data_IF_406769956453
#
_entry.id   IF_406769956453
#
_cell.length_a   1.000
_cell.length_b   1.000
_cell.length_c   1.000
_cell.angle_alpha   90.00
_cell.angle_beta   90.00
_cell.angle_gamma   90.00
#
_symmetry.space_group_name_H-M   'P 1'
#
loop_
_entity.id
_entity.type
_entity.pdbx_description
1 polymer ?
#
# COMPACT_ATOMS: atom_id res chain seq x y z
N UNK A 1 -2.42 -0.91 -5.18
CA UNK A 1 -1.01 -0.03 -4.68
C UNK A 1 -0.33 -0.98 -3.71
N UNK A 2 0.83 -0.17 -3.26
CA UNK A 2 1.64 -1.44 -2.76
C UNK A 2 2.42 -0.42 -1.28
N UNK A 3 2.57 -0.73 -0.35
CA UNK A 3 3.38 0.02 0.86
C UNK A 3 4.84 -1.06 1.25
N UNK A 4 5.70 -0.08 0.33
CA UNK A 4 7.19 -0.32 0.23
C UNK A 4 7.95 -0.27 1.67
N UNK A 5 8.92 -1.13 2.14
CA UNK A 5 9.51 -1.15 3.27
C UNK A 5 10.56 -1.64 3.34
N UNK A 6 11.58 -1.11 4.18
CA UNK A 6 12.70 -2.06 4.11
C UNK A 6 13.03 -2.93 5.51
N UNK A 7 13.51 -4.05 5.57
CA UNK A 7 13.62 -4.86 6.81
C UNK A 7 15.29 -5.14 6.62
N UNK A 8 15.21 -5.76 7.93
CA UNK A 8 17.07 -5.68 7.93
C UNK A 8 17.37 -7.02 7.47
N UNK A 9 16.35 -8.14 7.90
CA UNK A 9 16.83 -9.43 7.06
C UNK A 9 16.64 -9.57 5.50
N UNK A 10 17.38 -10.23 4.82
CA UNK A 10 17.21 -10.36 3.25
C UNK A 10 15.80 -11.60 2.88
N UNK A 11 14.92 -11.30 2.11
CA UNK A 11 14.07 -12.67 1.81
C UNK A 11 13.98 -12.13 0.20
N UNK A 12 14.05 -13.10 -0.74
CA UNK A 12 13.70 -13.53 -1.93
C UNK A 12 14.87 -12.73 -2.71
N UNK A 13 16.43 -12.49 -2.15
CA UNK A 13 17.06 -11.29 -3.00
C UNK A 13 17.03 -10.38 -2.35
N UNK A 14 16.18 -9.43 -2.09
CA UNK A 14 15.89 -8.04 -1.27
C UNK A 14 15.93 -7.76 0.04
N UNK A 15 16.23 -6.96 0.53
CA UNK A 15 15.56 -6.02 1.74
C UNK A 15 14.27 -4.94 1.91
N UNK A 16 13.98 -4.96 0.78
CA UNK A 16 12.48 -4.21 0.50
C UNK A 16 11.59 -5.60 0.15
N UNK A 17 10.51 -5.16 1.19
CA UNK A 17 9.03 -6.18 1.19
C UNK A 17 7.92 -5.26 0.66
N UNK A 18 7.08 -5.79 -0.07
CA UNK A 18 6.02 -4.80 -0.01
C UNK A 18 4.76 -5.51 0.36
N UNK A 19 3.95 -4.51 1.02
CA UNK A 19 2.22 -5.02 1.33
C UNK A 19 1.31 -4.71 0.20
N UNK A 20 0.57 -5.35 -0.57
CA UNK A 20 0.06 -5.48 -1.84
C UNK A 20 -1.85 -4.80 -1.11
N UNK A 21 -2.62 -4.29 -1.45
CA UNK A 21 -4.01 -3.25 -1.41
C UNK A 21 -4.23 -3.10 -2.38
N UNK A 22 -5.46 -2.93 -2.74
CA UNK A 22 -6.14 -2.14 -3.71
C UNK A 22 -7.29 -1.16 -3.04
N UNK A 23 -7.56 -0.49 -3.83
CA UNK A 23 -8.37 0.84 -3.28
C UNK A 23 -9.93 0.22 -3.66
N UNK A 24 -10.89 0.27 -2.77
CA UNK A 24 -11.76 -0.28 -2.48
C UNK A 24 -13.09 0.74 -2.75
N UNK A 25 -13.12 2.17 -1.86
CA UNK A 25 -14.28 3.37 -2.22
C UNK A 25 -13.85 4.42 -1.62
N UNK A 26 -14.34 5.63 -2.21
CA UNK A 26 -13.86 6.87 -1.46
C UNK A 26 -14.64 7.47 -0.40
N UNK A 27 -14.01 8.13 0.38
CA UNK A 27 -14.21 8.11 2.14
C UNK A 27 -13.97 9.92 2.61
N UNK A 28 -15.17 10.09 2.28
CA UNK A 28 -16.09 11.56 2.86
C UNK A 28 -15.85 12.60 1.51
N UNK A 29 -15.55 13.83 1.92
CA UNK A 29 -15.55 14.91 0.32
C UNK A 29 -14.01 15.15 0.39
N UNK A 30 -13.35 14.75 1.15
CA UNK A 30 -11.79 15.49 0.90
C UNK A 30 -10.20 14.70 -0.02
N UNK A 31 -11.28 13.99 -0.59
CA UNK A 31 -10.17 13.10 -1.79
C UNK A 31 -9.78 11.94 -1.20
N UNK A 32 -10.07 11.48 0.03
CA UNK A 32 -9.72 10.29 0.79
C UNK A 32 -10.40 8.73 0.27
N UNK A 33 -9.30 7.80 0.09
CA UNK A 33 -9.94 6.45 -0.38
C UNK A 33 -9.76 5.57 1.25
N UNK A 34 -10.60 4.69 0.79
CA UNK A 34 -10.64 3.40 1.91
C UNK A 34 -9.73 2.34 0.94
N UNK A 35 -8.65 2.09 1.42
CA UNK A 35 -8.48 1.00 1.27
C UNK A 35 -7.87 -0.43 1.67
N UNK A 36 -8.32 -1.76 1.13
CA UNK A 36 -7.92 -2.64 1.38
C UNK A 36 -6.82 -3.31 1.22
N UNK A 37 -5.71 -4.01 2.35
CA UNK A 37 -4.57 -4.89 1.87
C UNK A 37 -4.72 -6.23 2.15
N UNK A 38 -3.70 -7.05 1.57
CA UNK A 38 -3.71 -8.11 1.91
C UNK A 38 -3.78 -9.14 3.25
N UNK A 39 -2.69 -8.48 3.71
CA UNK A 39 -2.59 -8.16 5.17
C UNK A 39 -2.76 -7.09 5.81
N UNK A 40 -3.03 -6.85 6.69
CA UNK A 40 -3.26 -5.33 7.99
C UNK A 40 -2.11 -4.53 7.43
N UNK A 41 -2.10 -3.27 7.67
CA UNK A 41 -0.92 -2.21 7.82
C UNK A 41 -0.54 -2.14 9.20
N UNK A 42 0.87 -2.58 9.43
CA UNK A 42 1.81 -2.24 10.91
C UNK A 42 1.04 -0.61 11.13
N UNK A 43 0.78 -0.57 12.45
CA UNK A 43 0.85 0.91 12.90
C UNK A 43 1.76 1.77 12.46
N UNK A 44 2.90 1.37 12.57
CA UNK A 44 3.85 2.50 12.14
C UNK A 44 3.74 3.01 11.09
N UNK A 45 2.71 1.94 9.58
CA UNK A 45 2.75 2.80 9.01
C UNK A 45 1.97 4.38 8.67
N UNK A 46 1.31 4.70 9.72
CA UNK A 46 0.38 6.37 9.68
C UNK A 46 1.41 7.23 9.32
N UNK A 47 1.12 7.92 8.27
CA UNK A 47 1.74 9.08 8.15
C UNK A 47 2.69 8.71 7.17
N UNK A 48 2.90 6.91 6.57
CA UNK A 48 4.05 6.49 5.52
C UNK A 48 3.41 6.83 4.03
N UNK A 49 4.21 7.24 3.27
CA UNK A 49 3.99 6.91 1.89
C UNK A 49 3.49 5.95 1.17
N UNK A 50 2.48 5.48 0.65
CA UNK A 50 1.90 4.43 0.33
C UNK A 50 2.13 4.93 -1.88
N UNK A 51 2.37 3.92 -2.43
CA UNK A 51 2.53 3.89 -3.62
C UNK A 51 0.75 3.61 -4.30
N UNK A 52 -0.15 4.40 -5.03
CA UNK A 52 -0.89 3.77 -6.04
C UNK A 52 -0.61 4.03 -7.62
N UNK A 53 -0.98 3.17 -8.43
CA UNK A 53 -0.67 2.61 -9.63
C UNK A 53 -2.01 2.85 -10.15
N UNK A 54 -1.53 3.02 -11.30
CA UNK A 54 -2.58 3.45 -12.68
C UNK A 54 -3.28 1.93 -13.15
N UNK A 55 -2.91 0.76 -12.56
CA UNK A 55 -3.64 -0.41 -13.16
C UNK A 55 -4.61 -1.08 -11.96
N UNK A 56 -5.50 -1.85 -12.63
CA UNK A 56 -6.11 -2.15 -14.32
C UNK A 56 -6.81 -0.87 -14.51
N UNK A 57 -6.49 -0.50 -15.55
CA UNK A 57 -6.59 1.08 -16.49
C UNK A 57 -7.58 0.56 -17.06
N UNK A 58 -8.73 1.07 -16.93
CA UNK A 58 -10.25 0.94 -17.92
C UNK A 58 -10.54 2.31 -18.58
N UNK A 59 -9.21 2.79 -19.18
CA UNK A 59 -9.52 4.27 -19.78
C UNK A 59 -9.50 3.39 -21.37
#
# INVERSE_FOLDING_TARGET
MAYVYKAKVKKNGSHYRCIWGKVARPHGNSGVVRAKFKSNLPPRSMGAKVRVFMYPSNI
#
